data_IF_943295565982
#
_entry.id   IF_943295565982
#
_cell.length_a   1.000
_cell.length_b   1.000
_cell.length_c   1.000
_cell.angle_alpha   90.00
_cell.angle_beta   90.00
_cell.angle_gamma   90.00
#
_symmetry.space_group_name_H-M   'P 1'
#
loop_
_entity.id
_entity.type
_entity.pdbx_description
1 polymer ?
#
# COMPACT_ATOMS: atom_id res chain seq x y z
N UNK A 1 -7.49 2.43 0.98
CA UNK A 1 -8.06 1.97 2.07
C UNK A 1 -6.74 1.15 2.51
N UNK A 2 -6.72 0.40 3.65
CA UNK A 2 -5.50 -0.15 4.55
C UNK A 2 -6.07 -1.50 5.36
N UNK A 3 -5.34 -2.31 5.83
CA UNK A 3 -5.34 -3.17 6.69
C UNK A 3 -4.02 -3.27 7.63
N UNK A 4 -4.51 -4.64 8.30
CA UNK A 4 -3.36 -4.64 9.05
C UNK A 4 -3.79 -5.99 9.58
N UNK A 5 -2.38 -6.41 9.54
CA UNK A 5 -2.17 -8.29 9.96
C UNK A 5 -1.12 -8.15 10.75
N UNK A 6 -1.92 -9.36 11.40
CA UNK A 6 -1.67 -9.23 13.29
C UNK A 6 -0.43 -10.04 12.81
N UNK A 7 -0.43 -11.00 12.40
CA UNK A 7 0.58 -12.15 12.56
C UNK A 7 2.13 -12.08 12.34
N UNK A 8 2.14 -10.88 11.28
CA UNK A 8 3.61 -10.31 10.84
C UNK A 8 3.59 -8.99 11.07
N UNK A 9 2.99 -8.17 12.11
CA UNK A 9 2.90 -6.75 12.44
C UNK A 9 3.17 -5.72 11.19
N UNK A 10 2.17 -6.55 9.81
CA UNK A 10 2.36 -5.28 8.59
C UNK A 10 1.13 -4.64 8.48
N UNK A 11 1.43 -3.80 8.25
CA UNK A 11 0.43 -2.64 7.33
C UNK A 11 0.28 -1.85 6.25
N UNK A 12 -0.91 -3.10 5.36
CA UNK A 12 -1.17 -3.17 4.11
C UNK A 12 -2.37 -1.55 3.31
N UNK A 13 -1.02 -0.77 2.86
CA UNK A 13 -2.16 0.14 1.94
C UNK A 13 -2.41 0.12 0.65
N UNK A 14 -3.56 0.15 0.28
CA UNK A 14 -4.12 -0.34 -1.12
C UNK A 14 -4.58 0.91 -1.74
N UNK A 15 -4.11 1.28 -2.92
CA UNK A 15 -4.75 1.68 -3.78
C UNK A 15 -5.56 0.90 -5.31
N UNK A 16 -6.83 0.84 -4.84
CA UNK A 16 -8.07 0.32 -6.08
C UNK A 16 -7.82 1.62 -7.69
N UNK A 17 -8.32 0.60 -8.28
CA UNK A 17 -9.72 0.94 -9.29
C UNK A 17 -10.79 0.62 -9.16
N UNK A 18 -11.56 1.63 -10.15
CA UNK A 18 -13.19 1.30 -10.50
C UNK A 18 -13.97 -0.26 -10.28
N UNK A 19 -12.78 -1.34 -10.83
CA UNK A 19 -13.13 -2.46 -10.38
C UNK A 19 -12.40 -3.12 -9.40
N UNK A 20 -12.23 -2.60 -8.48
CA UNK A 20 -11.83 -3.02 -6.74
C UNK A 20 -10.22 -3.71 -7.11
N UNK A 21 -9.79 -3.93 -8.27
CA UNK A 21 -8.50 -4.68 -7.96
C UNK A 21 -7.19 -3.37 -7.93
N UNK A 22 -6.45 -3.67 -7.22
CA UNK A 22 -5.11 -3.21 -6.19
C UNK A 22 -4.30 -2.82 -7.72
N UNK A 23 -4.09 -1.65 -7.42
CA UNK A 23 -3.24 -0.53 -8.22
C UNK A 23 -1.87 -0.12 -7.97
N UNK A 24 -2.03 0.20 -6.79
CA UNK A 24 -0.75 0.58 -5.90
C UNK A 24 -1.22 -0.21 -4.15
N UNK A 25 0.27 -0.77 -4.00
CA UNK A 25 0.49 -1.62 -2.39
C UNK A 25 1.73 -0.92 -1.88
N UNK A 26 1.60 -0.89 -0.59
CA UNK A 26 2.56 -0.25 0.12
C UNK A 26 2.42 -1.39 1.40
N UNK A 27 3.52 -2.22 1.84
CA UNK A 27 3.65 -2.90 3.27
C UNK A 27 4.91 -1.96 4.05
N UNK A 28 3.87 -1.96 5.22
CA UNK A 28 4.93 -1.56 6.27
C UNK A 28 5.25 -1.92 7.48
N UNK A 29 6.10 -2.83 7.94
CA UNK A 29 6.30 -3.21 9.07
C UNK A 29 6.72 -3.27 10.53
N UNK A 30 6.20 -3.42 11.26
CA UNK A 30 6.42 -3.01 12.72
C UNK A 30 5.93 -1.30 13.34
N UNK A 31 6.23 -1.44 14.35
CA UNK A 31 5.38 0.01 14.72
C UNK A 31 6.59 1.11 14.64
N UNK A 32 7.76 1.02 13.85
CA UNK A 32 8.34 2.13 13.08
C UNK A 32 7.94 2.06 11.63
N UNK A 33 7.11 1.49 11.34
CA UNK A 33 6.69 1.30 10.22
C UNK A 33 7.48 1.68 8.91
N UNK A 34 8.34 0.43 9.01
CA UNK A 34 9.63 0.39 8.04
C UNK A 34 8.97 -0.33 6.46
N UNK A 35 9.35 0.22 5.49
CA UNK A 35 9.00 -0.12 3.99
C UNK A 35 9.38 -1.20 3.71
N UNK A 36 8.78 -1.98 3.76
CA UNK A 36 9.09 -3.56 2.97
C UNK A 36 9.05 -3.59 1.62
N UNK A 37 8.01 -3.01 0.96
CA UNK A 37 7.47 -3.42 -0.23
C UNK A 37 6.43 -1.88 -0.48
N UNK A 38 6.71 -1.45 -1.95
CA UNK A 38 6.05 -0.17 -2.67
C UNK A 38 5.65 -0.51 -3.71
N UNK A 39 4.90 -1.47 -4.27
CA UNK A 39 4.50 -2.34 -5.82
C UNK A 39 3.32 -1.36 -6.45
N UNK A 40 3.63 -1.28 -7.65
CA UNK A 40 2.44 -0.73 -8.39
C UNK A 40 2.25 -1.72 -9.74
N UNK A 41 0.89 -1.64 -10.24
CA UNK A 41 0.50 -2.51 -11.35
C UNK A 41 1.24 -2.23 -12.31
N UNK A 42 1.02 -1.11 -12.98
CA UNK A 42 1.34 -0.61 -14.23
C UNK A 42 3.35 -0.78 -14.08
N UNK A 43 4.00 -0.41 -13.31
CA UNK A 43 5.38 -0.70 -12.81
C UNK A 43 5.90 -1.99 -13.20
N UNK A 44 5.25 -3.24 -12.69
CA UNK A 44 4.93 -4.26 -12.56
C UNK A 44 4.73 -4.73 -14.18
N UNK A 45 3.34 -4.34 -14.86
CA UNK A 45 3.45 -4.61 -16.32
C UNK A 45 4.34 -4.20 -17.10
N UNK A 46 5.33 -2.70 -17.06
CA UNK A 46 6.22 -2.11 -17.81
C UNK A 46 7.59 -3.34 -17.17
N UNK A 47 7.30 -3.82 -16.28
CA UNK A 47 8.86 -4.56 -16.11
C UNK A 47 8.69 -5.79 -17.02
N UNK A 48 7.56 -6.32 -16.85
CA UNK A 48 7.68 -6.91 -17.79
C UNK A 48 7.55 -7.16 -19.08
N UNK A 49 6.94 -6.32 -19.53
CA UNK A 49 7.00 -6.07 -21.05
C UNK A 49 8.55 -5.44 -21.93
N UNK A 50 9.35 -5.02 -20.60
CA UNK A 50 10.99 -4.71 -20.39
C UNK A 50 12.14 -5.78 -20.34
N UNK A 51 11.67 -7.01 -19.97
CA UNK A 51 12.05 -8.12 -19.42
C UNK A 51 12.89 -7.72 -17.72
N UNK A 52 12.50 -7.07 -17.42
CA UNK A 52 12.98 -6.76 -16.28
C UNK A 52 12.25 -6.85 -14.78
N UNK A 53 11.31 -7.92 -14.98
CA UNK A 53 10.31 -8.21 -14.01
C UNK A 53 11.07 -9.09 -13.02
N UNK A 54 11.79 -9.73 -12.99
CA UNK A 54 12.54 -10.41 -10.96
C UNK A 54 13.45 -8.66 -10.75
N UNK A 55 13.99 -8.38 -11.48
CA UNK A 55 14.76 -7.03 -10.76
C UNK A 55 13.26 -5.89 -10.03
N UNK A 56 12.31 -6.12 -11.20
CA UNK A 56 11.42 -4.71 -10.23
C UNK A 56 10.98 -5.67 -8.76
N UNK A 57 10.35 -7.01 -8.54
CA UNK A 57 10.02 -7.89 -7.67
C UNK A 57 10.90 -7.39 -6.61
N UNK A 58 11.65 -7.82 -6.58
CA UNK A 58 13.17 -7.83 -5.55
C UNK A 58 13.40 -6.09 -5.08
N UNK A 59 13.10 -5.41 -5.83
CA UNK A 59 13.02 -4.48 -5.17
C UNK A 59 11.67 -3.30 -4.45
N UNK A 60 10.71 -3.82 -5.08
CA UNK A 60 9.61 -2.89 -4.79
C UNK A 60 8.62 -4.27 -4.47
N UNK A 61 8.77 -5.25 -4.40
CA UNK A 61 7.75 -6.60 -4.09
C UNK A 61 6.48 -6.69 -5.54
N UNK A 62 5.52 -7.25 -4.65
CA UNK A 62 4.56 -8.24 -6.11
C UNK A 62 3.26 -7.01 -5.44
N UNK A 63 2.81 -6.41 -6.15
CA UNK A 63 1.15 -5.86 -6.38
C UNK A 63 0.40 -7.42 -6.35
N UNK A 64 -0.79 -7.03 -5.16
CA UNK A 64 -1.70 -8.36 -5.00
C UNK A 64 -2.10 -8.58 -6.57
N UNK A 65 -2.12 -9.82 -6.72
CA UNK A 65 -2.26 -10.53 -8.02
C UNK A 65 -4.12 -10.91 -8.03
N UNK A 66 -4.78 -10.03 -7.11
CA UNK A 66 -6.39 -10.49 -6.98
C UNK A 66 -7.23 -9.13 -6.56
N UNK A 67 -8.55 -8.79 -6.93
CA UNK A 67 -9.03 -7.62 -6.44
C UNK A 67 -9.04 -7.73 -4.57
N UNK A 68 -9.06 -6.76 -4.17
CA UNK A 68 -9.69 -6.77 -2.71
C UNK A 68 -10.53 -7.63 -1.67
N UNK A 69 -11.83 -7.66 -2.37
CA UNK A 69 -13.15 -8.39 -2.37
C UNK A 69 -12.62 -9.67 -1.77
N UNK A 70 -11.19 -10.34 -2.99
CA UNK A 70 -11.13 -11.57 -3.19
C UNK A 70 -9.96 -12.43 -1.95
N UNK A 71 -9.55 -11.02 -1.47
CA UNK A 71 -8.29 -10.96 -0.33
C UNK A 71 -8.68 -11.67 1.05
N UNK A 72 -8.09 -12.40 1.80
CA UNK A 72 -7.78 -13.03 3.37
C UNK A 72 -8.63 -11.98 4.03
N UNK A 73 -9.80 -12.87 5.14
CA UNK A 73 -10.45 -12.35 6.14
C UNK A 73 -10.37 -10.92 6.83
N UNK A 74 -9.76 -9.39 6.61
CA UNK A 74 -9.02 -8.56 6.87
C UNK A 74 -10.46 -7.77 6.82
N UNK A 75 -10.89 -7.02 7.45
CA UNK A 75 -12.43 -5.45 7.35
C UNK A 75 -10.90 -4.67 6.69
N UNK A 76 -11.02 -3.90 5.33
CA UNK A 76 -10.55 -3.16 4.97
C UNK A 76 -10.70 -1.63 5.40
N UNK A 77 -10.13 -0.76 6.03
CA UNK A 77 -10.66 0.49 6.29
C UNK A 77 -10.43 1.46 5.20
N UNK A 78 -11.37 2.42 4.76
CA UNK A 78 -11.09 3.45 4.04
C UNK A 78 -9.62 4.52 4.50
N UNK A 79 -9.43 5.13 3.19
CA UNK A 79 -8.29 5.98 4.09
C UNK A 79 -8.89 7.37 3.45
N UNK A 80 -9.50 7.56 5.10
CA UNK A 80 -10.33 9.03 5.04
C UNK A 80 -9.31 9.97 4.91
N UNK A 81 -9.28 10.94 3.88
CA UNK A 81 -8.57 12.39 3.95
C UNK A 81 -8.87 13.12 5.29
N UNK A 82 -8.73 12.59 6.73
CA UNK A 82 -8.36 13.41 7.74
C UNK A 82 -7.80 14.29 7.34
N UNK A 83 -7.88 16.14 7.10
CA UNK A 83 -6.96 16.52 6.94
C UNK A 83 -6.15 16.96 8.05
N UNK A 84 -4.84 16.41 8.02
CA UNK A 84 -3.92 16.75 9.34
C UNK A 84 -3.94 18.24 9.91
N UNK A 85 -5.24 18.49 10.88
CA UNK A 85 -4.90 20.06 10.85
C UNK A 85 -3.53 19.95 12.17
N UNK A 86 -2.90 20.67 11.03
CA UNK A 86 -1.28 21.90 11.76
C UNK A 86 -2.03 22.63 12.48
N UNK A 87 -2.87 22.27 13.87
CA UNK A 87 -3.35 23.21 15.08
C UNK A 87 -1.65 23.69 15.16
N UNK A 88 -0.81 24.70 14.22
CA UNK A 88 -0.17 25.56 15.19
C UNK A 88 -0.42 27.03 15.43
N UNK A 89 -1.06 26.97 16.26
CA UNK A 89 -1.54 28.21 16.96
C UNK A 89 0.14 28.88 17.18
N UNK A 90 0.99 30.41 16.14
CA UNK A 90 1.67 30.40 16.90
C UNK A 90 1.79 31.64 18.16
N UNK A 91 2.51 31.71 19.08
CA UNK A 91 2.35 32.49 20.55
C UNK A 91 2.11 33.88 19.88
N UNK A 92 0.43 34.41 20.19
CA UNK A 92 0.95 35.86 20.24
C UNK A 92 2.26 36.45 21.30
N UNK A 93 2.80 37.47 21.19
CA UNK A 93 3.63 37.96 21.83
C UNK A 93 3.35 38.98 23.04
#
# INVERSE_FOLDING_TARGET
MRCYWDEEDIWLYLEVDDEDWVIRQVELEGPERTPIAAASLAAWRRAQETGRLATYESSFGITAERPVSEGEDHDPEPLTCDGSSRSGTPPVG
#
